data_IF_652247754468
#
_entry.id   IF_652247754468
#
_cell.length_a   1.000
_cell.length_b   1.000
_cell.length_c   1.000
_cell.angle_alpha   90.00
_cell.angle_beta   90.00
_cell.angle_gamma   90.00
#
_symmetry.space_group_name_H-M   'P 1'
#
loop_
_entity.id
_entity.type
_entity.pdbx_description
1 polymer ?
#
# COMPACT_ATOMS: atom_id res chain seq x y z
N UNK A 1 -58.34 34.33 7.01
CA UNK A 1 -56.91 34.27 7.83
C UNK A 1 -56.06 32.48 7.54
N UNK A 2 -55.81 32.83 6.22
CA UNK A 2 -54.80 31.73 6.07
C UNK A 2 -53.72 31.48 6.79
N UNK A 3 -53.27 30.39 8.18
CA UNK A 3 -52.34 30.42 8.83
C UNK A 3 -51.07 29.32 7.74
N UNK A 4 -50.24 29.61 6.96
CA UNK A 4 -49.29 29.36 6.29
C UNK A 4 -48.27 28.89 7.10
N UNK A 5 -48.62 26.85 7.89
CA UNK A 5 -47.45 26.60 8.68
C UNK A 5 -46.16 26.39 7.51
N UNK A 6 -45.63 26.78 7.54
CA UNK A 6 -44.24 26.61 6.98
C UNK A 6 -43.26 25.57 7.60
N UNK A 7 -43.47 24.55 7.11
CA UNK A 7 -42.65 22.97 7.31
C UNK A 7 -41.44 23.08 6.95
N UNK A 8 -40.90 23.36 8.06
CA UNK A 8 -39.22 23.49 7.59
C UNK A 8 -38.83 21.76 8.03
N UNK A 9 -39.08 21.33 6.50
CA UNK A 9 -38.20 19.93 6.90
C UNK A 9 -36.49 20.16 6.74
N UNK A 10 -36.01 20.19 7.67
CA UNK A 10 -34.42 19.93 8.41
C UNK A 10 -34.12 18.86 7.66
N UNK A 11 -33.68 18.55 6.05
CA UNK A 11 -33.19 17.30 5.84
C UNK A 11 -31.70 17.48 6.61
N UNK A 12 -31.38 16.15 7.33
CA UNK A 12 -30.14 16.12 8.03
C UNK A 12 -29.50 15.64 6.90
N UNK A 13 -28.26 15.76 6.05
CA UNK A 13 -27.16 15.39 5.51
C UNK A 13 -26.55 14.94 6.26
N UNK A 14 -26.50 13.90 6.34
CA UNK A 14 -25.30 12.54 6.80
C UNK A 14 -24.26 12.62 6.27
N UNK A 15 -23.46 13.98 5.81
CA UNK A 15 -21.96 13.68 5.12
C UNK A 15 -21.16 12.75 5.76
N UNK A 16 -21.09 11.26 5.55
CA UNK A 16 -20.87 10.43 5.60
C UNK A 16 -19.05 10.64 5.31
N UNK A 17 -18.24 11.08 6.50
CA UNK A 17 -16.85 11.66 5.96
C UNK A 17 -15.74 10.42 5.79
N UNK A 18 -15.75 9.84 4.49
CA UNK A 18 -15.32 8.34 4.38
C UNK A 18 -13.65 9.03 4.69
N UNK A 19 -12.99 8.91 5.60
CA UNK A 19 -11.49 9.45 6.07
C UNK A 19 -10.76 8.12 5.84
N UNK A 20 -10.24 8.52 4.21
CA UNK A 20 -9.32 7.23 3.62
C UNK A 20 -7.77 7.55 5.18
N UNK A 21 -7.59 6.84 5.54
CA UNK A 21 -6.66 6.67 6.55
C UNK A 21 -5.32 6.71 5.31
N UNK A 22 -4.47 7.92 5.84
CA UNK A 22 -3.33 8.09 5.27
C UNK A 22 -1.97 6.76 5.41
N UNK A 23 -1.46 6.64 4.57
CA UNK A 23 -0.57 5.32 4.37
C UNK A 23 0.38 5.89 5.36
N UNK A 24 1.11 4.46 6.62
CA UNK A 24 1.57 4.67 7.34
C UNK A 24 2.92 3.92 7.43
N UNK A 25 3.75 4.90 6.94
CA UNK A 25 5.85 4.22 6.33
C UNK A 25 6.19 3.65 7.73
N UNK A 26 6.21 3.98 8.73
CA UNK A 26 6.74 3.29 9.85
C UNK A 26 6.29 1.69 10.02
N UNK A 27 4.80 1.40 9.50
CA UNK A 27 4.27 -0.04 10.03
C UNK A 27 4.69 -0.41 8.07
N UNK A 28 4.96 0.12 7.05
CA UNK A 28 5.64 -0.40 5.99
C UNK A 28 7.17 -0.47 6.32
N UNK A 29 7.72 -0.09 6.71
CA UNK A 29 9.25 -0.77 7.17
C UNK A 29 9.51 -1.85 7.96
N UNK A 30 8.29 -1.79 9.14
CA UNK A 30 8.14 -3.20 9.80
C UNK A 30 7.82 -4.16 9.04
N UNK A 31 6.65 -4.47 7.98
CA UNK A 31 6.11 -5.38 7.67
C UNK A 31 6.98 -5.60 6.30
N UNK A 32 7.96 -4.85 5.90
CA UNK A 32 9.10 -4.86 4.68
C UNK A 32 10.55 -5.92 5.23
N UNK A 33 10.61 -5.28 6.89
CA UNK A 33 11.26 -6.33 7.77
C UNK A 33 10.77 -7.50 8.43
N UNK A 34 9.95 -8.11 8.09
CA UNK A 34 9.21 -9.35 8.12
C UNK A 34 9.34 -10.06 7.18
N UNK A 35 9.25 -10.19 6.02
CA UNK A 35 9.43 -11.16 5.10
C UNK A 35 10.21 -10.13 3.60
N UNK A 36 10.01 -9.03 3.24
CA UNK A 36 10.74 -8.38 1.92
C UNK A 36 12.12 -8.72 1.79
N UNK A 37 12.50 -8.14 2.90
CA UNK A 37 13.90 -7.83 3.19
C UNK A 37 15.05 -9.14 2.95
N UNK A 38 14.12 -10.36 3.21
CA UNK A 38 14.65 -11.71 2.92
C UNK A 38 15.36 -12.02 1.80
N UNK A 39 14.82 -11.50 0.38
CA UNK A 39 15.51 -11.52 -0.81
C UNK A 39 15.77 -9.92 -1.31
N UNK A 40 14.83 -8.96 -1.08
CA UNK A 40 14.76 -7.96 -2.02
C UNK A 40 16.12 -6.48 -0.83
N UNK A 41 17.02 -7.23 -0.12
CA UNK A 41 17.40 -6.99 0.63
C UNK A 41 17.53 -5.65 1.41
N UNK A 42 18.14 -4.88 2.87
CA UNK A 42 17.89 -3.92 3.07
C UNK A 42 17.68 -1.99 2.49
N UNK A 43 16.42 -1.84 2.81
CA UNK A 43 15.88 -1.14 2.13
C UNK A 43 15.00 -1.05 0.47
N UNK A 44 14.92 -2.63 0.43
CA UNK A 44 14.51 -2.48 -0.90
C UNK A 44 15.82 -2.25 -2.20
N UNK A 45 17.16 -2.62 -1.52
CA UNK A 45 18.19 -2.48 -2.83
C UNK A 45 18.23 -3.39 -3.77
N UNK A 46 17.54 -3.99 -3.35
CA UNK A 46 17.81 -5.53 -4.25
C UNK A 46 19.50 -6.43 -4.03
N UNK A 47 19.06 -7.87 -4.27
CA UNK A 47 20.25 -8.56 -3.71
C UNK A 47 20.65 -9.57 -4.96
N UNK A 48 21.46 -9.98 -5.30
CA UNK A 48 21.76 -11.04 -5.96
C UNK A 48 21.09 -10.85 -7.10
N UNK A 49 19.61 -11.82 -7.90
CA UNK A 49 19.10 -11.79 -8.55
C UNK A 49 17.43 -11.04 -8.69
N UNK A 50 17.36 -10.63 -6.82
CA UNK A 50 16.38 -10.06 -6.82
C UNK A 50 16.47 -8.82 -6.84
N UNK A 51 15.33 -8.37 -7.98
CA UNK A 51 15.50 -6.44 -8.19
C UNK A 51 15.45 -5.66 -7.14
N UNK A 52 16.14 -4.55 -7.34
CA UNK A 52 15.86 -3.07 -6.49
C UNK A 52 13.89 -2.84 -6.61
N UNK A 53 13.59 -2.58 -5.63
CA UNK A 53 12.24 -2.49 -5.40
C UNK A 53 12.14 -0.79 -4.84
N UNK A 54 13.01 -0.13 -4.08
CA UNK A 54 13.30 1.03 -3.69
C UNK A 54 12.96 1.98 -5.11
N UNK A 55 12.30 3.42 -4.47
CA UNK A 55 12.81 4.45 -5.69
C UNK A 55 11.49 4.36 -6.38
N UNK A 56 10.60 3.54 -6.53
CA UNK A 56 9.38 3.87 -7.20
C UNK A 56 8.24 4.28 -6.85
N UNK A 57 7.42 5.16 -7.74
CA UNK A 57 5.79 5.74 -7.70
C UNK A 57 5.13 4.98 -6.79
N UNK A 58 4.56 5.26 -5.49
CA UNK A 58 3.73 4.62 -4.83
C UNK A 58 2.44 3.81 -5.63
N UNK A 59 1.91 4.24 -6.84
CA UNK A 59 1.21 3.37 -7.77
C UNK A 59 2.19 2.71 -8.30
N UNK A 60 2.91 2.73 -8.83
CA UNK A 60 3.65 1.43 -9.48
C UNK A 60 3.84 0.49 -8.36
N UNK A 61 4.31 0.34 -6.80
CA UNK A 61 4.34 -0.52 -6.06
C UNK A 61 2.84 -0.85 -5.68
N UNK A 62 2.01 -0.26 -5.78
CA UNK A 62 0.84 -1.00 -5.18
C UNK A 62 0.19 -1.99 -6.61
N UNK A 63 0.59 -1.12 -7.40
CA UNK A 63 -0.12 -2.20 -8.90
C UNK A 63 0.37 -3.64 -9.22
N UNK A 64 1.67 -3.76 -9.12
CA UNK A 64 2.53 -4.73 -8.82
C UNK A 64 2.35 -5.76 -7.43
N UNK A 65 2.22 -5.33 -6.63
CA UNK A 65 1.36 -6.31 -5.22
C UNK A 65 0.29 -6.46 -5.46
N UNK A 66 -0.63 -5.78 -5.88
CA UNK A 66 -2.13 -6.33 -6.23
C UNK A 66 -2.01 -7.30 -7.13
N UNK A 67 -1.31 -7.06 -8.23
CA UNK A 67 -1.34 -8.15 -9.32
C UNK A 67 -0.90 -9.22 -8.91
N UNK A 68 0.41 -9.80 -8.14
CA UNK A 68 0.73 -10.63 -7.42
C UNK A 68 0.05 -11.16 -6.36
N UNK A 69 -0.70 -10.58 -5.58
CA UNK A 69 -2.01 -11.03 -4.92
C UNK A 69 -3.17 -11.86 -5.73
N UNK A 70 -3.41 -11.21 -6.66
CA UNK A 70 -4.23 -11.50 -7.57
C UNK A 70 -4.19 -13.04 -8.13
N UNK A 71 -3.04 -13.02 -8.09
CA UNK A 71 -2.52 -14.34 -8.26
C UNK A 71 -1.98 -14.63 -10.12
N UNK A 72 -1.42 -13.06 -10.84
CA UNK A 72 -1.34 -12.59 -11.68
C UNK A 72 0.37 -12.80 -12.16
N UNK A 73 0.61 -13.97 -13.00
CA UNK A 73 1.93 -14.06 -13.20
C UNK A 73 2.41 -12.62 -14.09
N UNK A 74 2.97 -11.95 -13.85
CA UNK A 74 4.12 -10.81 -14.54
C UNK A 74 4.85 -11.68 -15.32
N UNK A 75 5.98 -12.39 -14.72
CA UNK A 75 7.07 -12.91 -15.73
C UNK A 75 7.21 -13.84 -15.23
N UNK A 76 8.34 -15.34 -15.69
CA UNK A 76 8.55 -16.60 -15.32
C UNK A 76 9.09 -16.94 -13.66
N UNK A 77 8.94 -16.03 -13.15
CA UNK A 77 9.56 -15.94 -11.98
C UNK A 77 8.51 -15.25 -11.05
N UNK A 78 8.00 -15.38 -11.09
CA UNK A 78 6.68 -14.35 -10.24
C UNK A 78 5.94 -15.77 -9.18
N UNK A 79 6.11 -16.59 -9.43
CA UNK A 79 5.70 -17.70 -7.99
C UNK A 79 5.91 -17.37 -7.16
N UNK A 80 7.41 -16.71 -6.38
CA UNK A 80 7.23 -16.70 -4.99
C UNK A 80 6.84 -15.06 -4.35
N UNK A 81 7.12 -14.32 -5.67
CA UNK A 81 6.01 -12.86 -5.70
C UNK A 81 4.43 -13.34 -5.24
N UNK A 82 3.82 -13.96 -5.95
CA UNK A 82 2.66 -14.09 -6.15
C UNK A 82 2.23 -14.64 -4.42
N UNK A 83 2.99 -16.06 -3.80
CA UNK A 83 3.14 -16.28 -2.63
C UNK A 83 3.18 -14.84 -1.34
N UNK A 84 4.66 -14.58 -1.58
CA UNK A 84 4.44 -13.57 -0.58
C UNK A 84 3.46 -12.16 -0.70
N UNK A 85 2.66 -11.92 -1.46
CA UNK A 85 1.80 -10.78 -2.07
C UNK A 85 0.33 -11.14 -1.37
N UNK A 86 0.11 -12.59 -1.76
CA UNK A 86 -1.38 -13.39 -1.27
C UNK A 86 -1.66 -13.11 0.09
N UNK A 87 -1.21 -12.78 1.63
CA UNK A 87 -1.63 -12.43 2.56
C UNK A 87 -1.47 -11.33 3.01
N UNK A 88 -1.41 -10.49 2.11
CA UNK A 88 -1.34 -8.74 2.27
C UNK A 88 -2.71 -8.33 2.17
N UNK A 89 -2.79 -7.31 3.41
CA UNK A 89 -3.93 -6.37 3.24
C UNK A 89 -4.18 -5.07 2.20
N UNK A 90 -5.06 -4.25 1.99
CA UNK A 90 -4.54 -3.23 1.23
C UNK A 90 -4.19 -1.99 1.99
N UNK A 91 -4.43 -2.12 3.32
CA UNK A 91 -3.59 -1.66 4.46
C UNK A 91 -1.87 -1.72 4.14
N UNK A 92 -1.67 -2.99 4.38
CA UNK A 92 -0.16 -3.34 4.33
C UNK A 92 0.72 -2.82 2.73
N UNK A 93 -0.47 -3.08 1.81
CA UNK A 93 0.26 -2.86 0.46
C UNK A 93 0.21 -1.05 0.64
N UNK A 94 -0.19 -0.44 0.76
CA UNK A 94 -0.65 1.19 0.91
C UNK A 94 0.79 1.40 1.45
N UNK A 95 1.12 0.52 2.93
CA UNK A 95 2.16 1.33 3.79
C UNK A 95 3.55 0.23 3.04
N UNK A 96 3.25 -0.74 2.49
CA UNK A 96 4.81 -1.08 1.91
C UNK A 96 5.17 0.13 0.55
N UNK A 97 4.42 0.37 -0.17
CA UNK A 97 4.39 1.23 -1.48
C UNK A 97 4.78 2.91 -0.63
N UNK A 98 4.74 3.27 0.10
CA UNK A 98 4.46 3.89 0.49
C UNK A 98 6.05 4.53 1.29
N UNK A 99 6.70 3.71 2.15
CA UNK A 99 7.41 3.02 2.33
C UNK A 99 8.71 2.83 1.52
N UNK A 100 8.53 2.16 0.48
CA UNK A 100 9.32 1.67 -0.35
C UNK A 100 9.73 2.87 -1.34
N UNK A 101 8.69 4.22 -1.79
CA UNK A 101 9.24 5.23 -2.91
C UNK A 101 10.43 5.54 -2.32
N UNK A 102 10.45 6.12 -0.61
CA UNK A 102 11.46 7.21 -0.26
C UNK A 102 12.57 6.35 0.47
N UNK A 103 12.52 4.61 0.64
CA UNK A 103 13.20 3.89 0.86
C UNK A 103 15.21 4.23 1.02
N UNK A 104 16.14 3.95 1.68
CA UNK A 104 17.32 4.56 1.21
C UNK A 104 18.45 3.51 1.75
N UNK A 105 19.32 2.45 1.11
CA UNK A 105 20.07 1.93 1.88
C UNK A 105 21.49 3.08 2.08
N UNK A 106 21.72 2.83 3.40
CA UNK A 106 22.86 3.81 4.06
C UNK A 106 23.73 2.60 4.42
N UNK A 107 24.99 2.50 4.08
CA UNK A 107 26.01 1.86 4.43
C UNK A 107 26.32 2.04 5.74
N UNK A 108 26.24 3.28 6.24
CA UNK A 108 26.71 3.74 7.39
C UNK A 108 26.17 3.20 8.88
N UNK A 109 24.46 3.09 8.54
CA UNK A 109 23.40 2.24 9.38
C UNK A 109 23.54 1.16 10.27
#
# INVERSE_FOLDING_TARGET
MIKVVFNFLCTFFLVFSMHVAAADISAGETRYKKTCINCHGPAGKGAASYPKISGNEVAYTTDKLETYRSGTEIGPNSGLMIMMAKPLTDEEISNLAAYLKDAKYDVNQ
#
